data_IF_791602541474
#
_entry.id   IF_791602541474
#
_cell.length_a   1.000
_cell.length_b   1.000
_cell.length_c   1.000
_cell.angle_alpha   90.00
_cell.angle_beta   90.00
_cell.angle_gamma   90.00
#
_symmetry.space_group_name_H-M   'P 1'
#
loop_
_entity.id
_entity.type
_entity.pdbx_description
1 polymer ?
#
# COMPACT_ATOMS: atom_id res chain seq x y z
N UNK A 1 -20.08 -13.70 -4.47
CA UNK A 1 -19.89 -12.52 -3.90
C UNK A 1 -18.51 -12.17 -4.29
N UNK A 2 -17.62 -11.13 -5.20
CA UNK A 2 -16.20 -10.83 -5.34
C UNK A 2 -15.90 -10.32 -4.09
N UNK A 3 -14.97 -10.77 -3.25
CA UNK A 3 -14.21 -10.43 -1.80
C UNK A 3 -13.29 -9.93 -2.82
N UNK A 4 -13.21 -8.91 -3.42
CA UNK A 4 -11.97 -8.06 -4.02
C UNK A 4 -10.43 -7.86 -3.23
N UNK A 5 -9.60 -7.98 -3.62
CA UNK A 5 -8.27 -7.14 -3.34
C UNK A 5 -8.46 -6.14 -2.84
N UNK A 6 -8.12 -5.15 -2.11
CA UNK A 6 -8.23 -3.91 -1.84
C UNK A 6 -7.12 -2.96 -1.29
N UNK A 7 -6.84 -2.06 -1.89
CA UNK A 7 -6.10 -0.69 -1.74
C UNK A 7 -6.55 0.51 -1.15
N UNK A 8 -6.34 0.91 -0.39
CA UNK A 8 -6.65 1.82 0.52
C UNK A 8 -5.97 2.86 0.36
N UNK A 9 -5.92 4.33 0.50
CA UNK A 9 -5.51 5.36 0.27
C UNK A 9 -5.78 6.34 1.12
N UNK A 10 -5.25 6.94 2.11
CA UNK A 10 -5.28 8.50 2.90
C UNK A 10 -4.18 9.35 2.58
N UNK A 11 -4.71 9.88 2.05
CA UNK A 11 -3.60 11.45 1.88
C UNK A 11 -4.15 12.58 2.56
N UNK A 12 -3.24 13.24 3.73
CA UNK A 12 -3.52 14.63 4.04
C UNK A 12 -3.64 15.70 3.41
N UNK A 13 -4.69 16.65 3.87
CA UNK A 13 -4.50 17.78 3.13
C UNK A 13 -3.22 18.79 3.46
N UNK A 14 -3.12 18.40 4.89
CA UNK A 14 -1.34 18.91 5.48
C UNK A 14 -0.76 18.14 5.83
N UNK A 15 0.48 17.95 5.96
CA UNK A 15 1.13 16.71 6.83
C UNK A 15 1.09 16.97 8.24
N UNK A 16 1.07 15.72 9.08
CA UNK A 16 1.04 15.35 9.95
C UNK A 16 2.49 15.66 10.07
N UNK A 17 3.10 16.37 10.76
CA UNK A 17 4.71 16.26 10.68
C UNK A 17 5.14 15.65 9.63
N UNK A 18 6.07 14.70 9.23
CA UNK A 18 6.71 14.65 8.33
C UNK A 18 5.78 13.02 7.29
N UNK A 19 4.83 13.34 8.08
CA UNK A 19 3.64 12.00 6.72
C UNK A 19 2.99 12.98 6.05
N UNK A 20 2.81 12.67 5.03
CA UNK A 20 1.71 13.06 4.31
C UNK A 20 0.39 12.25 3.83
N UNK A 21 0.48 11.25 3.91
CA UNK A 21 -0.28 9.91 3.52
C UNK A 21 0.37 8.49 4.14
N UNK A 22 -0.66 7.84 3.81
CA UNK A 22 -0.43 6.16 3.81
C UNK A 22 -1.06 5.50 2.87
N UNK A 23 -0.76 4.22 2.23
CA UNK A 23 -1.30 3.42 1.53
C UNK A 23 -1.39 2.16 2.56
N UNK A 24 -2.41 0.99 2.72
CA UNK A 24 -2.50 0.17 2.71
C UNK A 24 -3.20 -0.47 1.35
N UNK A 25 -2.47 -2.19 1.31
CA UNK A 25 -2.76 -3.52 0.79
C UNK A 25 -3.76 -4.01 1.55
N UNK A 26 -5.17 -4.64 0.95
CA UNK A 26 -5.72 -5.95 1.84
C UNK A 26 -5.58 -6.89 1.19
N UNK A 27 -5.84 -7.94 1.77
CA UNK A 27 -6.51 -9.85 1.12
C UNK A 27 -7.30 -10.21 1.86
N UNK A 28 -8.17 -10.90 1.32
CA UNK A 28 -9.03 -11.77 1.58
C UNK A 28 -8.71 -13.41 2.12
N UNK A 29 -7.96 -14.03 3.10
CA UNK A 29 -7.23 -14.13 3.66
C UNK A 29 -8.43 -15.13 4.91
N UNK A 30 -8.61 -16.44 4.55
CA UNK A 30 -9.09 -17.14 4.88
C UNK A 30 -10.86 -16.41 5.54
N UNK A 31 -11.10 -15.85 4.83
CA UNK A 31 -12.66 -15.17 5.53
C UNK A 31 -12.35 -13.49 5.89
N UNK A 32 -10.99 -13.98 6.41
CA UNK A 32 -10.75 -11.81 6.90
C UNK A 32 -9.69 -11.68 6.03
N UNK A 33 -10.51 -10.34 5.84
CA UNK A 33 -9.58 -9.07 5.54
C UNK A 33 -8.64 -9.13 6.38
N UNK A 34 -7.32 -9.01 5.62
CA UNK A 34 -5.74 -9.06 6.21
C UNK A 34 -4.96 -7.89 5.13
N UNK A 35 -4.30 -6.87 6.28
CA UNK A 35 -3.16 -6.07 5.58
C UNK A 35 -2.31 -6.83 5.31
N UNK A 36 -1.59 -6.80 4.23
CA UNK A 36 -0.78 -7.67 3.43
C UNK A 36 0.91 -6.60 3.04
N UNK A 37 0.55 -5.19 2.95
CA UNK A 37 1.38 -4.37 3.11
C UNK A 37 0.69 -2.90 2.98
N UNK A 38 2.11 -1.90 3.63
CA UNK A 38 1.61 -0.68 4.12
C UNK A 38 2.87 -0.03 3.96
N UNK A 39 2.19 1.27 3.33
CA UNK A 39 3.65 2.38 3.26
C UNK A 39 2.89 4.01 3.92
N UNK A 40 4.21 4.63 4.58
CA UNK A 40 3.79 5.76 5.03
C UNK A 40 4.43 6.96 3.95
N UNK A 41 3.57 7.85 3.52
CA UNK A 41 4.04 8.34 2.50
C UNK A 41 4.88 9.82 3.58
N UNK A 42 6.25 10.03 2.93
CA UNK A 42 6.63 10.94 3.65
C UNK A 42 7.07 12.29 2.82
N UNK A 43 7.19 13.22 3.57
CA UNK A 43 7.20 14.56 2.97
C UNK A 43 9.20 14.28 2.33
N UNK A 44 8.99 14.76 1.07
CA UNK A 44 10.80 14.51 0.92
C UNK A 44 11.48 13.87 0.82
N UNK A 45 11.05 12.76 1.26
CA UNK A 45 11.83 11.80 1.60
C UNK A 45 11.10 10.35 0.94
N UNK A 46 11.76 9.06 0.87
CA UNK A 46 11.22 7.73 0.34
C UNK A 46 10.28 7.29 1.46
N UNK A 47 9.07 6.99 1.14
CA UNK A 47 7.84 6.15 1.45
C UNK A 47 8.63 4.84 2.69
N UNK A 48 8.11 5.04 4.08
CA UNK A 48 8.69 3.83 4.44
C UNK A 48 7.45 2.79 4.67
N UNK A 49 8.00 1.62 4.17
CA UNK A 49 6.97 0.65 3.76
C UNK A 49 7.71 -0.47 4.63
N UNK A 50 6.37 -1.42 5.03
CA UNK A 50 6.14 -2.53 5.91
C UNK A 50 5.58 -3.89 4.95
N UNK A 51 6.11 -5.09 5.24
CA UNK A 51 5.48 -5.94 4.14
C UNK A 51 4.92 -7.35 5.53
N UNK A 52 3.71 -7.80 5.20
CA UNK A 52 2.87 -8.22 6.08
C UNK A 52 2.06 -9.81 5.64
N UNK A 53 3.17 -10.66 4.90
CA UNK A 53 2.83 -11.47 4.12
C UNK A 53 2.52 -12.70 5.26
N UNK A 54 1.34 -13.27 5.37
CA UNK A 54 1.01 -14.64 6.20
C UNK A 54 2.23 -15.53 5.61
N UNK A 55 2.47 -16.71 6.72
CA UNK A 55 3.28 -17.84 6.78
C UNK A 55 2.65 -18.89 6.05
N UNK A 56 1.60 -19.00 6.23
CA UNK A 56 0.75 -20.01 5.55
C UNK A 56 -0.18 -19.89 4.43
N UNK A 57 -0.27 -19.70 3.75
CA UNK A 57 -0.50 -19.22 2.22
C UNK A 57 -0.69 -20.75 1.35
N UNK A 58 -1.52 -20.75 0.37
CA UNK A 58 -1.17 -22.02 -0.50
C UNK A 58 -0.78 -21.43 -1.63
N UNK A 59 -1.04 -21.76 -2.70
CA UNK A 59 0.12 -21.85 -4.31
C UNK A 59 -0.81 -20.16 -4.47
N UNK A 60 -2.20 -20.86 -4.75
CA UNK A 60 -2.94 -19.64 -5.64
C UNK A 60 -3.01 -18.36 -5.29
N UNK A 61 -2.55 -18.58 -3.48
CA UNK A 61 -2.58 -17.38 -2.75
C UNK A 61 -0.97 -16.50 -2.31
N UNK A 62 -0.33 -17.15 -2.53
CA UNK A 62 0.70 -16.60 -3.15
C UNK A 62 0.76 -15.58 -4.42
N UNK A 63 -0.12 -16.12 -5.24
CA UNK A 63 0.22 -15.60 -6.69
C UNK A 63 -0.94 -14.30 -6.51
N UNK A 64 -2.04 -14.66 -5.52
CA UNK A 64 -3.05 -13.47 -5.35
C UNK A 64 -2.08 -12.47 -4.34
N UNK A 65 -1.39 -12.90 -3.31
CA UNK A 65 -0.51 -11.53 -2.76
C UNK A 65 0.13 -11.37 -3.56
N UNK A 66 1.22 -11.95 -4.68
CA UNK A 66 1.85 -11.50 -5.18
C UNK A 66 1.70 -10.35 -5.99
N UNK A 67 0.51 -10.24 -6.98
CA UNK A 67 -0.37 -9.49 -8.13
C UNK A 67 -0.88 -8.15 -6.99
N UNK A 68 -1.21 -8.62 -5.72
CA UNK A 68 -2.00 -7.00 -4.86
C UNK A 68 -0.41 -6.52 -4.70
N UNK A 69 0.41 -7.12 -4.23
CA UNK A 69 1.88 -6.39 -4.03
C UNK A 69 2.30 -5.56 -4.97
N UNK A 70 2.54 -6.07 -5.97
CA UNK A 70 2.64 -4.88 -7.38
C UNK A 70 1.47 -3.81 -7.74
N UNK A 71 -0.02 -4.03 -7.60
CA UNK A 71 -0.58 -3.18 -7.48
C UNK A 71 -0.85 -2.21 -6.54
N UNK A 72 -0.21 -2.91 -5.13
CA UNK A 72 0.58 -1.48 -4.15
C UNK A 72 1.77 -1.01 -4.70
N UNK A 73 2.73 -1.49 -5.39
CA UNK A 73 3.73 -0.92 -5.54
C UNK A 73 3.41 0.21 -6.41
N UNK A 74 2.89 -0.04 -7.62
CA UNK A 74 2.31 0.72 -8.45
C UNK A 74 1.55 2.03 -7.81
N UNK A 75 0.48 1.54 -7.03
CA UNK A 75 -0.09 2.93 -6.34
C UNK A 75 1.11 3.98 -5.35
N UNK A 76 1.92 3.27 -5.14
CA UNK A 76 2.84 3.92 -3.86
C UNK A 76 3.93 4.62 -5.19
N UNK A 77 3.81 4.08 -5.72
CA UNK A 77 5.09 4.85 -7.09
C UNK A 77 3.65 6.31 -7.49
N UNK A 78 2.94 5.58 -7.80
CA UNK A 78 1.88 7.19 -8.03
C UNK A 78 2.46 8.11 -7.71
N UNK A 79 1.58 8.01 -6.10
CA UNK A 79 1.74 8.82 -5.06
C UNK A 79 3.11 9.78 -4.78
N UNK A 80 4.03 8.64 -4.89
CA UNK A 80 5.60 9.21 -4.90
C UNK A 80 5.72 10.30 -5.81
N UNK A 81 5.47 10.06 -7.52
CA UNK A 81 5.64 10.88 -8.45
C UNK A 81 4.40 12.05 -7.97
N UNK A 82 3.43 12.18 -7.90
CA UNK A 82 2.51 13.02 -7.64
C UNK A 82 3.02 14.48 -7.12
N UNK A 83 3.94 14.16 -5.98
CA UNK A 83 4.22 15.58 -5.78
C UNK A 83 5.30 16.31 -6.77
N UNK A 84 4.80 17.58 -6.99
CA UNK A 84 5.53 18.92 -7.91
C UNK A 84 6.55 18.53 -7.35
N UNK A 85 7.26 18.49 -8.43
CA UNK A 85 8.93 19.25 -8.48
C UNK A 85 8.66 20.94 -8.42
N UNK A 86 8.88 21.59 -7.39
CA UNK A 86 8.43 23.15 -7.26
C UNK A 86 9.70 23.24 -6.83
N UNK A 87 10.79 22.90 -7.40
CA UNK A 87 12.13 23.63 -6.92
C UNK A 87 12.02 24.56 -7.43
N UNK A 88 12.62 26.18 -6.77
CA UNK A 88 13.24 27.36 -6.67
C UNK A 88 14.77 27.51 -7.05
#
# INVERSE_FOLDING_TARGET
MSISAEIDVTLFDKPSGNVRGMVNAFMPIKGKQKRIAHATLLVDEQPSISLEVPRNLTLDQVEAVADQLKAFVAKVSELVKAEPEEKP
#
